data_IF_900142832155
#
_entry.id   IF_900142832155
#
_cell.length_a   1.000
_cell.length_b   1.000
_cell.length_c   1.000
_cell.angle_alpha   90.00
_cell.angle_beta   90.00
_cell.angle_gamma   90.00
#
_symmetry.space_group_name_H-M   'P 1'
#
loop_
_entity.id
_entity.type
_entity.pdbx_description
1 polymer ?
#
# COMPACT_ATOMS: atom_id res chain seq x y z
N UNK A 1 -9.92 -21.74 9.61
CA UNK A 1 -8.98 -21.65 8.17
C UNK A 1 -8.56 -20.27 8.27
N UNK A 2 -7.23 -20.03 8.49
CA UNK A 2 -6.62 -18.83 8.21
C UNK A 2 -6.61 -18.78 6.57
N UNK A 3 -6.45 -17.71 6.08
CA UNK A 3 -5.89 -17.65 4.38
C UNK A 3 -4.72 -17.10 4.55
N UNK A 4 -3.38 -17.50 3.59
CA UNK A 4 -2.75 -16.99 3.59
C UNK A 4 -2.23 -16.74 1.88
N UNK A 5 -1.69 -15.93 1.67
CA UNK A 5 -1.35 -15.26 -0.24
C UNK A 5 0.11 -15.38 0.26
N UNK A 6 0.94 -15.24 -1.01
CA UNK A 6 1.87 -15.52 -1.14
C UNK A 6 2.61 -14.34 -2.54
N UNK A 7 3.44 -13.70 -2.77
CA UNK A 7 4.14 -13.16 -3.78
C UNK A 7 3.06 -12.21 -4.66
N UNK A 8 2.32 -11.23 -3.80
CA UNK A 8 1.62 -10.17 -3.67
C UNK A 8 1.71 -9.32 -4.55
N UNK A 9 1.86 -8.59 -5.55
CA UNK A 9 2.10 -7.28 -6.61
C UNK A 9 1.01 -6.31 -6.48
N UNK A 10 1.22 -5.19 -5.92
CA UNK A 10 -0.25 -4.22 -6.61
C UNK A 10 0.75 -3.21 -7.49
N UNK A 11 0.26 -3.47 -9.07
CA UNK A 11 0.39 -2.31 -9.97
C UNK A 11 -0.18 -1.22 -9.96
N UNK A 12 -0.16 -0.30 -10.38
CA UNK A 12 -0.68 1.25 -10.50
C UNK A 12 -0.59 1.38 -12.11
N UNK A 13 -1.74 1.38 -13.44
CA UNK A 13 -1.42 2.00 -14.32
C UNK A 13 -2.84 3.03 -14.67
N UNK A 14 -1.96 4.47 -15.25
CA UNK A 14 -3.19 5.61 -15.44
C UNK A 14 -3.31 5.69 -16.96
N UNK A 15 -4.66 5.48 -17.06
CA UNK A 15 -5.00 5.81 -18.53
C UNK A 15 -4.66 4.49 -19.24
N UNK A 16 -4.08 3.48 -19.15
CA UNK A 16 -3.77 2.29 -20.08
C UNK A 16 -2.24 2.61 -19.81
N UNK A 17 -1.35 3.40 -19.34
CA UNK A 17 -0.17 3.10 -19.77
C UNK A 17 0.62 2.50 -18.74
N UNK A 18 1.96 2.67 -18.80
CA UNK A 18 2.99 2.17 -18.12
C UNK A 18 2.23 1.94 -17.03
N UNK A 19 2.46 0.33 -16.46
CA UNK A 19 2.64 -0.31 -15.32
C UNK A 19 3.82 0.56 -13.96
N UNK A 20 3.10 1.02 -12.62
CA UNK A 20 3.97 1.44 -11.77
C UNK A 20 3.89 0.02 -10.70
N UNK A 21 5.05 -0.43 -10.28
CA UNK A 21 4.91 -1.27 -9.36
C UNK A 21 4.71 -0.17 -7.62
N UNK A 22 3.54 -0.53 -6.77
CA UNK A 22 3.13 0.35 -5.56
C UNK A 22 3.46 -0.41 -4.64
N UNK A 23 3.88 -1.44 -4.37
CA UNK A 23 4.14 -2.68 -3.16
C UNK A 23 4.18 -4.26 -3.41
N UNK A 24 4.77 -4.66 -2.82
CA UNK A 24 5.27 -5.94 -2.85
C UNK A 24 5.59 -6.75 -1.69
N UNK A 25 4.32 -7.68 -1.57
CA UNK A 25 4.69 -8.61 0.16
C UNK A 25 4.80 -9.79 -0.51
N UNK A 26 5.43 -10.68 0.14
CA UNK A 26 6.03 -11.68 -0.30
C UNK A 26 4.75 -12.65 0.55
N UNK A 27 4.08 -12.08 1.60
CA UNK A 27 2.90 -13.37 1.96
C UNK A 27 2.56 -12.41 2.78
N UNK A 28 0.97 -12.62 2.90
CA UNK A 28 -0.05 -12.39 4.08
C UNK A 28 -0.65 -13.41 4.67
N UNK A 29 -1.04 -13.59 6.01
CA UNK A 29 -1.07 -14.89 6.78
C UNK A 29 -2.13 -13.85 8.31
N UNK A 30 -3.02 -14.38 7.60
CA UNK A 30 -4.30 -14.07 8.42
C UNK A 30 -4.90 -12.61 7.92
N UNK A 31 -4.35 -11.89 6.55
CA UNK A 31 -4.78 -10.33 6.30
C UNK A 31 -4.53 -10.61 5.21
N UNK A 32 -4.66 -9.15 4.52
CA UNK A 32 -4.73 -9.02 3.47
C UNK A 32 -4.57 -7.52 3.05
N UNK A 33 -4.04 -6.99 1.59
CA UNK A 33 -4.23 -5.66 1.42
C UNK A 33 -5.51 -4.85 1.43
N UNK A 34 -5.47 -3.66 2.38
CA UNK A 34 -7.09 -2.75 1.89
C UNK A 34 -6.54 -1.40 1.83
N UNK A 35 -7.27 -0.87 1.40
CA UNK A 35 -7.49 0.58 0.56
C UNK A 35 -8.37 1.25 1.79
N UNK A 36 -7.29 2.22 2.73
CA UNK A 36 -7.81 2.45 3.98
C UNK A 36 -8.51 3.67 3.58
N UNK A 37 -7.82 4.44 2.50
CA UNK A 37 -8.43 5.94 2.63
C UNK A 37 -7.84 6.64 1.03
N UNK A 38 -9.08 7.32 0.16
CA UNK A 38 -8.22 7.55 -1.41
C UNK A 38 -8.68 8.78 -1.25
N UNK A 39 -7.76 10.11 -1.39
CA UNK A 39 -7.82 11.19 -1.28
C UNK A 39 -6.98 12.89 -1.59
N UNK A 40 -6.89 13.31 -1.83
CA UNK A 40 -5.94 14.76 -1.80
C UNK A 40 -5.60 15.11 -0.40
N UNK A 41 -4.74 14.19 0.04
CA UNK A 41 -4.33 14.48 1.54
C UNK A 41 -2.86 15.55 1.84
N UNK A 42 -2.11 16.41 0.66
CA UNK A 42 -1.38 16.91 0.27
C UNK A 42 -1.50 18.55 -0.22
N UNK A 43 -2.94 18.71 -0.73
CA UNK A 43 -3.74 19.77 -1.18
C UNK A 43 -3.18 19.93 -2.96
N UNK A 44 -2.57 18.80 -3.47
CA UNK A 44 -1.96 19.21 -4.85
C UNK A 44 -3.41 18.95 -6.15
N UNK A 45 -4.41 18.79 -5.97
CA UNK A 45 -5.69 18.17 -6.46
C UNK A 45 -5.85 17.17 -6.97
N UNK A 46 -4.29 16.06 -6.44
CA UNK A 46 -4.48 14.86 -7.11
C UNK A 46 -4.98 13.86 -5.71
N UNK A 47 -4.79 12.23 -6.49
CA UNK A 47 -5.55 11.22 -5.65
C UNK A 47 -4.21 10.84 -4.68
N UNK A 48 -4.02 10.82 -3.55
CA UNK A 48 -3.18 9.83 -2.62
C UNK A 48 -3.80 9.01 -1.92
N UNK A 49 -3.16 7.86 -1.61
CA UNK A 49 -3.59 6.29 -1.10
C UNK A 49 -3.03 6.33 0.11
N UNK A 50 -3.93 5.44 1.25
CA UNK A 50 -3.47 4.74 2.24
C UNK A 50 -3.94 3.39 2.17
N UNK A 51 -2.63 2.59 2.90
CA UNK A 51 -3.09 1.38 2.87
C UNK A 51 -2.39 0.41 3.56
N UNK A 52 -3.81 -0.26 4.20
CA UNK A 52 -3.30 -1.61 5.24
C UNK A 52 -2.30 -2.41 4.58
N UNK A 53 -1.13 -2.49 5.05
CA UNK A 53 -0.03 -3.59 4.08
C UNK A 53 0.66 -4.14 5.23
N UNK A 54 -0.41 -4.80 6.43
CA UNK A 54 -0.21 -5.45 7.54
C UNK A 54 -0.22 -7.29 6.75
N UNK A 55 1.18 -7.73 6.53
CA UNK A 55 1.33 -9.34 6.53
C UNK A 55 1.16 -10.24 7.61
N UNK A 56 0.68 -9.99 8.73
CA UNK A 56 0.11 -11.28 9.69
C UNK A 56 -0.78 -10.62 11.31
N UNK A 57 -1.24 -11.21 11.08
CA UNK A 57 -2.33 -10.52 12.32
C UNK A 57 -2.04 -9.96 13.92
N UNK A 58 -0.81 -10.52 14.20
CA UNK A 58 0.15 -10.01 15.00
C UNK A 58 0.60 -8.34 14.77
N UNK A 59 0.70 -7.93 13.34
CA UNK A 59 1.37 -6.61 12.99
C UNK A 59 0.38 -5.64 12.60
N UNK A 60 0.49 -4.76 12.94
CA UNK A 60 -0.10 -3.50 11.95
C UNK A 60 1.22 -2.35 11.07
N UNK A 61 0.57 -2.12 9.77
CA UNK A 61 1.03 -1.79 8.66
C UNK A 61 0.44 -0.85 7.80
N UNK A 62 0.96 0.51 8.21
CA UNK A 62 0.26 1.40 7.25
C UNK A 62 1.26 2.05 6.25
N UNK A 63 0.68 2.04 5.01
CA UNK A 63 1.81 2.85 3.99
C UNK A 63 0.65 3.95 3.41
N UNK A 64 1.55 5.22 3.61
CA UNK A 64 0.53 6.35 2.70
C UNK A 64 1.37 6.48 1.73
N UNK A 65 0.89 6.83 0.55
CA UNK A 65 1.32 6.96 -1.30
C UNK A 65 0.64 8.29 -1.64
N UNK A 66 2.02 9.01 -1.69
CA UNK A 66 1.38 10.73 -2.20
C UNK A 66 1.78 10.89 -3.78
N UNK A 67 0.73 11.19 -4.88
CA UNK A 67 0.77 11.30 -6.16
C UNK A 67 1.39 12.28 -6.50
N UNK A 68 2.47 13.16 -5.93
CA UNK A 68 3.64 14.07 -5.97
C UNK A 68 5.08 13.40 -6.41
N UNK A 69 5.13 13.12 -7.40
CA UNK A 69 7.03 12.39 -7.94
C UNK A 69 6.96 12.77 -9.13
N UNK A 70 8.53 13.08 -9.59
CA UNK A 70 8.65 13.65 -11.24
C UNK A 70 8.85 12.16 -11.55
N UNK A 71 9.12 11.32 -10.97
CA UNK A 71 9.28 9.57 -11.54
C UNK A 71 8.23 9.03 -11.79
N UNK A 72 7.02 8.89 -10.79
CA UNK A 72 6.15 8.03 -10.27
C UNK A 72 4.92 7.96 -10.05
N UNK A 73 3.91 7.55 -10.43
CA UNK A 73 2.41 8.27 -10.59
C UNK A 73 2.09 8.46 -8.78
N UNK A 74 2.57 7.26 -7.68
CA UNK A 74 2.66 7.39 -6.93
C UNK A 74 4.20 7.07 -6.11
N UNK A 75 4.23 7.95 -4.68
CA UNK A 75 5.13 7.59 -3.77
C UNK A 75 5.21 6.95 -2.44
N UNK A 76 5.85 6.16 -2.19
CA UNK A 76 6.01 5.92 -0.46
C UNK A 76 6.41 7.14 0.28
N UNK A 77 5.57 7.68 0.52
CA UNK A 77 5.55 8.90 1.41
C UNK A 77 6.03 9.18 3.12
N UNK A 78 5.10 7.86 3.31
CA UNK A 78 5.64 6.90 5.11
C UNK A 78 5.15 6.01 5.31
N UNK A 79 5.25 5.63 6.63
CA UNK A 79 4.94 3.69 6.36
C UNK A 79 5.34 4.21 8.13
N UNK A 80 3.95 3.15 8.91
CA UNK A 80 4.29 3.04 10.16
C UNK A 80 3.67 0.99 10.08
N UNK A 81 5.05 1.18 11.20
CA UNK A 81 4.86 -0.61 11.88
C UNK A 81 4.50 -0.78 13.06
N UNK A 82 3.98 -1.88 13.43
CA UNK A 82 3.36 -1.75 15.19
C UNK A 82 3.84 -3.19 15.07
N UNK A 83 4.27 -3.82 15.80
CA UNK A 83 4.43 -5.50 16.42
C UNK A 83 3.91 -5.67 17.30
N UNK A 84 3.09 -6.61 17.87
CA UNK A 84 2.47 -6.79 19.02
C UNK A 84 2.56 -7.98 19.50
N UNK A 85 3.31 -8.92 18.52
CA UNK A 85 3.55 -10.28 18.90
C UNK A 85 4.17 -10.40 20.04
N UNK A 86 4.18 -11.65 20.76
CA UNK A 86 4.75 -11.50 22.07
C UNK A 86 6.02 -12.38 22.36
#
# INVERSE_FOLDING_TARGET
>A
MHKSYSDYVLYLSVNGKDKQEILKVDSFDGTFLQVLFVGDMDGDGKLDFIFDTSSFYEEKSIDVYLSKGAKNYLYLASQGRNDFSC
#
